data_IF_876615718554
#
_entry.id   IF_876615718554
#
_cell.length_a   1.000
_cell.length_b   1.000
_cell.length_c   1.000
_cell.angle_alpha   90.00
_cell.angle_beta   90.00
_cell.angle_gamma   90.00
#
_symmetry.space_group_name_H-M   'P 1'
#
loop_
_entity.id
_entity.type
_entity.pdbx_description
1 polymer ?
#
# COMPACT_ATOMS: atom_id res chain seq x y z
N UNK A 1 -34.52 1.85 -9.63
CA UNK A 1 -33.87 2.21 -8.71
C UNK A 1 -33.18 1.47 -7.60
N UNK A 2 -32.23 1.06 -8.56
CA UNK A 2 -30.91 -0.19 -8.06
C UNK A 2 -30.21 -0.46 -9.38
N UNK A 3 -30.18 0.34 -10.73
CA UNK A 3 -28.87 0.53 -11.63
C UNK A 3 -28.18 1.81 -11.27
N UNK A 4 -28.78 2.17 -11.12
CA UNK A 4 -27.67 3.43 -10.61
C UNK A 4 -26.66 3.60 -9.67
N UNK A 5 -26.58 2.47 -9.43
CA UNK A 5 -25.22 2.61 -7.91
C UNK A 5 -23.97 1.92 -8.29
N UNK A 6 -23.98 1.57 -9.34
CA UNK A 6 -22.75 0.55 -10.15
C UNK A 6 -21.70 1.17 -10.71
N UNK A 7 -22.40 2.33 -11.77
CA UNK A 7 -21.32 3.05 -12.62
C UNK A 7 -20.16 3.43 -12.32
N UNK A 8 -19.53 3.77 -11.61
CA UNK A 8 -18.87 4.74 -11.35
C UNK A 8 -17.48 4.72 -10.89
N UNK A 9 -16.94 3.04 -10.33
CA UNK A 9 -15.61 2.58 -10.04
C UNK A 9 -15.67 1.20 -9.66
N UNK A 10 -15.65 0.72 -10.96
CA UNK A 10 -15.47 -0.85 -10.99
C UNK A 10 -14.55 -1.22 -12.03
N UNK A 11 -13.35 -1.70 -11.63
CA UNK A 11 -12.18 -2.12 -12.70
C UNK A 11 -13.26 -2.86 -13.89
N UNK A 12 -12.74 -2.71 -15.15
CA UNK A 12 -13.12 -3.33 -16.03
C UNK A 12 -13.29 -4.81 -15.94
N UNK A 13 -14.06 -5.57 -14.71
CA UNK A 13 -14.00 -6.91 -14.59
C UNK A 13 -14.67 -7.62 -15.90
N UNK A 14 -15.66 -6.89 -16.72
CA UNK A 14 -16.19 -7.39 -18.00
C UNK A 14 -15.54 -8.51 -18.92
N UNK A 15 -14.26 -8.44 -18.21
CA UNK A 15 -13.34 -9.63 -19.74
C UNK A 15 -12.30 -10.35 -19.28
N UNK A 16 -12.59 -10.94 -17.95
CA UNK A 16 -11.40 -11.94 -17.10
C UNK A 16 -12.51 -13.30 -17.11
N UNK A 17 -12.54 -14.24 -18.01
CA UNK A 17 -12.94 -15.01 -18.09
C UNK A 17 -12.58 -16.37 -17.07
N UNK A 18 -13.01 -17.54 -16.41
CA UNK A 18 -12.33 -18.38 -15.85
C UNK A 18 -11.26 -19.47 -17.21
N UNK A 19 -11.49 -19.60 -17.93
CA UNK A 19 -10.48 -19.28 -19.04
C UNK A 19 -9.48 -19.21 -19.39
N UNK A 20 -9.09 -17.58 -19.05
CA UNK A 20 -8.54 -17.06 -18.92
C UNK A 20 -7.13 -17.57 -17.81
N UNK A 21 -7.40 -17.73 -16.96
CA UNK A 21 -6.98 -18.55 -15.56
C UNK A 21 -6.21 -19.89 -16.09
N UNK A 22 -7.40 -20.63 -16.66
CA UNK A 22 -6.78 -21.96 -17.16
C UNK A 22 -5.56 -22.14 -17.92
N UNK A 23 -5.86 -20.84 -19.10
CA UNK A 23 -4.71 -20.74 -20.09
C UNK A 23 -3.62 -20.11 -19.72
N UNK A 24 -3.44 -19.92 -18.36
CA UNK A 24 -2.28 -19.16 -17.70
C UNK A 24 -1.61 -17.71 -18.20
N UNK A 25 -2.93 -16.86 -18.38
CA UNK A 25 -2.54 -15.56 -18.65
C UNK A 25 -1.88 -14.76 -17.84
N UNK A 26 -0.85 -14.39 -17.96
CA UNK A 26 -0.12 -13.93 -16.50
C UNK A 26 -0.58 -12.83 -16.44
N UNK A 27 -1.11 -11.97 -17.22
CA UNK A 27 -1.54 -10.35 -17.32
C UNK A 27 -3.08 -10.08 -16.72
N UNK A 28 -3.32 -11.24 -17.20
CA UNK A 28 -5.22 -11.01 -16.99
C UNK A 28 -5.29 -11.55 -14.79
N UNK A 29 -4.47 -12.64 -14.99
CA UNK A 29 -4.06 -13.23 -13.27
C UNK A 29 -4.14 -11.82 -12.51
N UNK A 30 -2.76 -11.61 -12.68
CA UNK A 30 -2.06 -10.60 -11.91
C UNK A 30 -3.18 -9.10 -12.14
N UNK A 31 -4.01 -8.73 -12.94
CA UNK A 31 -5.11 -7.55 -13.24
C UNK A 31 -6.12 -7.92 -12.38
N UNK A 32 -6.26 -10.12 -11.91
CA UNK A 32 -7.72 -10.00 -11.08
C UNK A 32 -7.02 -10.26 -9.64
N UNK A 33 -5.60 -10.57 -9.63
CA UNK A 33 -5.05 -10.46 -7.85
C UNK A 33 -5.33 -8.57 -7.76
N UNK A 34 -4.96 -8.09 -8.42
CA UNK A 34 -4.64 -6.79 -7.89
C UNK A 34 -6.07 -6.30 -8.16
N UNK A 35 -7.42 -6.55 -8.62
CA UNK A 35 -8.09 -5.99 -8.40
C UNK A 35 -8.95 -6.47 -7.07
N UNK A 36 -9.16 -8.01 -6.55
CA UNK A 36 -8.76 -8.55 -5.95
C UNK A 36 -8.23 -7.84 -4.18
N UNK A 37 -7.11 -7.35 -4.23
CA UNK A 37 -6.39 -6.86 -3.57
C UNK A 37 -6.66 -5.24 -2.95
N UNK A 38 -7.43 -4.75 -4.35
CA UNK A 38 -8.01 -3.12 -4.55
C UNK A 38 -9.37 -3.43 -3.31
N UNK A 39 -10.25 -4.07 -3.93
CA UNK A 39 -11.23 -4.48 -2.97
C UNK A 39 -11.94 -4.81 -1.60
N UNK A 40 -10.78 -5.94 -1.15
CA UNK A 40 -10.81 -6.23 0.21
C UNK A 40 -9.77 -5.51 0.79
N UNK A 41 -8.61 -5.06 0.62
CA UNK A 41 -7.89 -3.93 1.59
C UNK A 41 -7.64 -2.56 1.63
N UNK A 42 -8.07 -2.20 0.39
CA UNK A 42 -7.65 -0.96 0.33
C UNK A 42 -9.38 0.01 0.38
N UNK A 43 -10.50 -0.66 0.11
CA UNK A 43 -11.77 -0.56 0.08
C UNK A 43 -12.13 0.03 1.70
N UNK A 44 -11.48 -0.66 2.86
CA UNK A 44 -12.15 -0.58 4.15
C UNK A 44 -11.26 0.72 4.56
N UNK A 45 -10.33 1.24 3.96
CA UNK A 45 -9.63 2.75 4.68
C UNK A 45 -10.07 3.69 4.63
N UNK A 46 -11.41 3.82 5.69
CA UNK A 46 -12.40 5.14 5.38
C UNK A 46 -11.46 6.03 7.04
N UNK A 47 -10.19 7.03 6.22
CA UNK A 47 -9.67 8.07 7.00
C UNK A 47 -10.90 9.26 7.12
N UNK A 48 -11.68 9.14 8.13
CA UNK A 48 -12.54 10.56 8.56
C UNK A 48 -11.77 11.74 8.41
N UNK A 49 -11.12 12.75 7.20
CA UNK A 49 -10.91 13.78 7.51
C UNK A 49 -11.21 14.97 6.36
N UNK A 50 -11.94 15.92 7.59
CA UNK A 50 -12.70 17.63 7.36
C UNK A 50 -14.10 17.05 5.89
N UNK A 51 -14.94 17.08 6.69
CA UNK A 51 -16.40 17.29 6.11
C UNK A 51 -16.39 17.89 4.97
N UNK A 52 -15.51 18.84 4.12
CA UNK A 52 -15.46 19.91 3.93
C UNK A 52 -15.62 19.92 2.30
N UNK A 53 -15.15 18.69 1.58
CA UNK A 53 -14.19 18.27 0.68
C UNK A 53 -15.83 17.54 -0.31
N UNK A 54 -16.58 16.73 0.43
CA UNK A 54 -17.16 15.69 0.06
C UNK A 54 -16.91 14.79 -1.08
N UNK A 55 -15.99 14.70 -1.74
CA UNK A 55 -15.00 13.57 -2.78
C UNK A 55 -14.29 12.65 -1.34
N UNK A 56 -14.73 11.55 -2.19
CA UNK A 56 -14.24 10.40 -1.94
C UNK A 56 -12.95 10.19 -2.02
N UNK A 57 -11.79 10.65 -1.36
CA UNK A 57 -10.34 10.78 -1.94
C UNK A 57 -10.02 9.64 -1.76
N UNK A 58 -9.25 8.90 -2.81
CA UNK A 58 -9.11 7.54 -3.26
C UNK A 58 -8.63 6.82 -1.85
N UNK A 59 -8.87 6.02 -1.61
CA UNK A 59 -8.21 5.15 -0.27
C UNK A 59 -6.41 5.11 -0.48
N UNK A 60 -5.72 5.41 -1.66
CA UNK A 60 -4.57 5.11 -1.85
C UNK A 60 -4.07 6.86 -1.25
N UNK A 61 -4.97 7.95 -1.20
CA UNK A 61 -4.42 9.23 -0.87
C UNK A 61 -4.52 9.09 0.96
N UNK A 62 -5.85 8.64 1.10
CA UNK A 62 -5.57 7.97 3.09
C UNK A 62 -4.36 7.51 3.35
N UNK A 63 -4.35 6.41 2.50
CA UNK A 63 -3.16 5.37 2.90
C UNK A 63 -1.64 6.19 2.85
N UNK A 64 -1.57 6.55 1.98
CA UNK A 64 -0.18 7.74 1.49
C UNK A 64 -0.39 8.62 2.80
N UNK A 65 -1.27 8.98 3.03
CA UNK A 65 -0.67 10.51 4.23
C UNK A 65 -0.57 9.86 5.38
N UNK A 66 -1.38 8.38 5.83
CA UNK A 66 -1.17 7.72 6.91
C UNK A 66 0.12 7.13 7.04
N UNK A 67 1.24 6.66 5.54
CA UNK A 67 2.56 6.82 5.69
C UNK A 67 3.26 7.89 6.31
N UNK A 68 3.09 9.27 5.59
CA UNK A 68 3.37 9.91 5.60
C UNK A 68 3.75 10.78 7.11
N UNK A 69 2.56 10.81 7.70
CA UNK A 69 2.32 10.94 8.92
C UNK A 69 3.25 10.04 10.00
N UNK A 70 2.99 8.93 9.87
CA UNK A 70 3.89 7.73 10.84
C UNK A 70 5.35 7.82 10.34
N UNK A 71 5.75 7.89 9.42
CA UNK A 71 6.72 8.59 8.94
C UNK A 71 7.66 9.84 9.20
N UNK A 72 6.79 10.51 9.78
CA UNK A 72 7.09 12.07 10.06
C UNK A 72 8.82 11.66 11.23
N UNK A 73 9.57 12.64 10.98
CA UNK A 73 10.38 12.88 11.64
C UNK A 73 11.53 11.52 11.47
N UNK A 74 11.44 10.68 10.73
CA UNK A 74 12.86 9.58 10.36
C UNK A 74 13.27 10.56 9.36
N UNK A 75 14.64 10.47 9.69
CA UNK A 75 15.90 10.81 8.45
C UNK A 75 15.54 9.67 7.42
N UNK A 76 15.38 9.98 6.28
CA UNK A 76 15.81 9.47 4.80
C UNK A 76 14.82 8.82 4.56
N UNK A 77 13.48 8.97 5.06
CA UNK A 77 12.15 8.06 4.73
C UNK A 77 10.70 9.18 4.36
N UNK A 78 11.36 9.98 3.68
CA UNK A 78 10.09 10.79 3.25
C UNK A 78 9.12 9.72 2.29
N UNK A 79 7.99 9.91 2.37
CA UNK A 79 7.16 9.12 1.32
C UNK A 79 6.23 9.92 0.77
N UNK A 80 6.69 10.33 -0.51
CA UNK A 80 5.87 10.68 -1.47
C UNK A 80 5.15 9.61 -2.38
N UNK A 81 5.27 8.59 -2.73
CA UNK A 81 4.59 7.41 -3.49
C UNK A 81 4.59 6.28 -2.81
N UNK A 82 3.92 5.76 -3.68
CA UNK A 82 4.27 3.92 -3.69
C UNK A 82 5.20 3.25 -4.69
N UNK A 83 5.90 3.70 -5.17
CA UNK A 83 6.84 3.17 -5.61
C UNK A 83 8.45 3.82 -5.68
N UNK A 84 9.47 4.82 -6.35
CA UNK A 84 10.70 5.18 -5.62
C UNK A 84 10.38 5.88 -4.24
N UNK A 85 9.93 6.32 -3.38
CA UNK A 85 10.05 6.58 -1.80
C UNK A 85 10.04 5.26 -0.83
N UNK A 86 10.08 3.95 -1.35
CA UNK A 86 9.91 2.84 -0.91
C UNK A 86 11.48 2.30 -1.02
N UNK A 87 11.70 2.16 -2.37
CA UNK A 87 12.91 1.92 -2.79
C UNK A 87 14.04 1.25 -2.31
N UNK A 88 14.96 2.22 -1.23
CA UNK A 88 16.00 2.23 -0.54
C UNK A 88 15.43 1.47 1.00
N UNK A 89 14.13 0.81 1.10
CA UNK A 89 13.44 0.22 2.46
C UNK A 89 13.36 0.49 3.84
N UNK A 90 14.07 2.49 3.71
CA UNK A 90 13.83 3.15 5.08
C UNK A 90 12.28 3.26 5.53
N UNK A 91 11.77 3.44 4.27
CA UNK A 91 10.23 3.89 4.85
C UNK A 91 9.43 2.96 5.63
N UNK A 92 9.90 1.71 5.23
CA UNK A 92 9.26 0.00 5.44
C UNK A 92 9.83 -0.08 7.38
N UNK A 93 11.09 0.16 7.54
CA UNK A 93 11.48 -0.15 8.96
C UNK A 93 11.07 1.02 9.88
N UNK A 94 10.80 2.43 8.88
CA UNK A 94 10.12 3.56 10.08
C UNK A 94 9.10 3.66 10.23
N UNK A 95 8.25 2.88 9.49
CA UNK A 95 7.08 1.92 9.99
C UNK A 95 6.81 1.59 11.02
N UNK A 96 7.67 0.34 11.25
CA UNK A 96 7.54 -0.81 12.03
C UNK A 96 8.32 -0.31 13.35
N UNK A 97 9.34 0.60 13.29
CA UNK A 97 9.46 1.11 14.40
C UNK A 97 8.50 2.50 14.75
N UNK A 98 7.98 2.89 14.08
CA UNK A 98 6.51 3.68 15.04
C UNK A 98 5.94 2.99 15.79
N UNK A 99 5.79 1.51 14.93
CA UNK A 99 4.67 1.42 16.03
C UNK A 99 5.50 0.56 17.51
N UNK A 100 6.24 -0.49 17.02
CA UNK A 100 7.43 -1.13 17.66
C UNK A 100 8.75 -0.46 17.56
N UNK A 101 9.22 0.38 18.52
CA UNK A 101 10.41 0.88 18.46
C UNK A 101 11.69 0.00 18.72
N UNK A 102 11.37 -1.03 19.83
CA UNK A 102 12.03 -2.44 20.13
C UNK A 102 12.43 -3.35 19.09
N UNK A 103 11.84 -3.20 17.89
CA UNK A 103 11.84 -4.44 17.00
C UNK A 103 13.33 -4.16 15.79
N UNK A 104 13.53 -2.39 15.93
CA UNK A 104 13.86 -2.31 14.68
C UNK A 104 14.74 -1.25 15.33
N UNK A 105 16.37 -0.95 15.22
CA UNK A 105 17.57 -0.12 15.36
C UNK A 105 17.66 0.35 14.38
N UNK A 106 16.58 1.62 14.07
CA UNK A 106 16.49 2.51 13.14
C UNK A 106 17.51 3.59 12.76
N UNK A 107 18.49 3.68 13.61
CA UNK A 107 19.39 4.77 13.11
C UNK A 107 20.86 4.09 12.70
N UNK A 108 20.54 3.09 12.81
CA UNK A 108 22.00 1.79 12.51
C UNK A 108 21.83 1.71 11.19
N UNK A 109 20.50 1.91 10.28
CA UNK A 109 19.81 1.99 8.89
C UNK A 109 21.09 2.97 7.96
N UNK A 110 21.15 2.46 6.71
CA UNK A 110 21.99 3.24 5.63
C UNK A 110 21.15 3.29 4.54
N UNK A 111 20.91 4.44 3.75
CA UNK A 111 20.06 4.62 2.75
C UNK A 111 20.97 3.88 1.63
N UNK A 112 22.03 3.41 1.57
CA UNK A 112 23.30 3.01 0.66
C UNK A 112 22.67 1.54 0.82
N UNK A 113 21.97 0.52 1.88
CA UNK A 113 21.82 -1.20 1.65
C UNK A 113 20.68 -0.99 1.64
N UNK A 114 19.85 -0.58 0.34
CA UNK A 114 18.70 -1.06 0.01
C UNK A 114 18.21 -2.13 0.45
N UNK A 115 18.78 -3.59 -0.06
CA UNK A 115 18.23 -4.97 -0.23
C UNK A 115 18.30 -5.33 1.65
N UNK A 116 19.45 -4.89 2.20
CA UNK A 116 19.64 -5.04 3.80
C UNK A 116 18.25 -4.21 4.62
N UNK A 117 18.39 -3.24 4.07
CA UNK A 117 16.61 -2.77 5.10
C UNK A 117 15.68 -3.16 4.31
N UNK A 118 15.34 -3.63 3.24
CA UNK A 118 14.02 -4.34 2.71
C UNK A 118 13.93 -5.72 3.40
N UNK A 119 14.98 -6.34 3.47
CA UNK A 119 14.94 -7.88 4.11
C UNK A 119 15.01 -7.68 5.81
N UNK A 120 15.66 -6.76 6.27
CA UNK A 120 15.51 -6.45 7.96
C UNK A 120 13.71 -6.29 8.39
N UNK A 121 13.15 -4.84 7.39
CA UNK A 121 11.64 -4.83 7.82
C UNK A 121 10.78 -6.30 7.22
N UNK A 122 11.03 -6.87 6.46
CA UNK A 122 10.49 -7.76 6.03
C UNK A 122 10.87 -9.16 6.73
N UNK A 123 11.66 -9.09 7.71
CA UNK A 123 12.18 -10.63 8.15
C UNK A 123 11.49 -10.21 9.75
N UNK A 124 11.48 -8.85 9.90
CA UNK A 124 10.91 -8.73 11.68
C UNK A 124 9.50 -8.41 11.41
N UNK A 125 9.15 -8.21 9.79
CA UNK A 125 7.69 -8.38 10.01
C UNK A 125 6.52 -9.79 10.07
N UNK A 126 7.40 -11.05 9.06
CA UNK A 126 7.02 -11.98 9.20
C UNK A 126 7.06 -12.53 10.55
N UNK A 127 8.09 -12.40 11.42
CA UNK A 127 8.58 -13.15 12.39
C UNK A 127 7.58 -12.62 13.78
N UNK A 128 7.05 -11.72 13.71
CA UNK A 128 6.41 -11.04 14.76
C UNK A 128 4.33 -10.58 14.25
#
# INVERSE_FOLDING_TARGET
MVSSLFSDTEPQLENIGAEDILDRNERLILGLIWTIILRFQIDTISIPMDEESGERKHAKDALLLWCQRKTAGYANSKVENFTTSWRNGLAFNALIHAHRPDLINYENLSPQDAIGNLNNAFDVAEKN
#
